data_IF_452737583708
#
_entry.id   IF_452737583708
#
_cell.length_a   1.000
_cell.length_b   1.000
_cell.length_c   1.000
_cell.angle_alpha   90.00
_cell.angle_beta   90.00
_cell.angle_gamma   90.00
#
_symmetry.space_group_name_H-M   'P 1'
#
loop_
_entity.id
_entity.type
_entity.pdbx_description
1 polymer ?
#
# COMPACT_ATOMS: atom_id res chain seq x y z
N UNK A 1 31.30 -68.34 12.42
CA UNK A 1 31.55 -66.71 11.98
C UNK A 1 29.99 -66.47 12.24
N UNK A 2 30.08 -65.98 13.65
CA UNK A 2 29.25 -65.48 13.97
C UNK A 2 29.45 -64.05 14.60
N UNK A 3 29.02 -62.90 13.43
CA UNK A 3 28.77 -61.21 13.84
C UNK A 3 28.05 -61.15 15.76
N UNK A 4 29.69 -60.94 16.35
CA UNK A 4 28.99 -60.64 17.21
C UNK A 4 27.89 -58.80 17.32
N UNK A 5 26.86 -58.83 17.17
CA UNK A 5 25.90 -57.89 17.62
C UNK A 5 26.54 -57.08 18.69
N UNK A 6 27.15 -55.96 18.81
CA UNK A 6 27.58 -55.03 20.26
C UNK A 6 26.72 -54.73 20.37
N UNK A 7 26.03 -54.61 21.48
CA UNK A 7 24.62 -53.70 21.43
C UNK A 7 25.36 -52.43 22.38
N UNK A 8 24.42 -51.47 21.75
CA UNK A 8 24.03 -49.78 22.24
C UNK A 8 24.64 -50.17 24.20
N UNK A 9 25.70 -49.05 24.25
CA UNK A 9 25.86 -49.28 25.74
C UNK A 9 24.66 -48.18 25.89
N UNK A 10 23.80 -48.12 27.43
CA UNK A 10 23.13 -47.00 27.78
C UNK A 10 24.23 -44.94 27.64
N UNK A 11 25.85 -45.45 27.71
CA UNK A 11 25.72 -43.92 27.62
C UNK A 11 26.19 -43.43 25.83
N UNK A 12 26.34 -44.60 25.06
CA UNK A 12 26.58 -44.13 23.79
C UNK A 12 24.96 -44.14 23.16
N UNK A 13 23.85 -44.43 23.82
CA UNK A 13 22.54 -44.28 23.55
C UNK A 13 22.74 -42.55 23.63
N UNK A 14 22.09 -42.58 25.33
CA UNK A 14 22.09 -40.60 26.10
C UNK A 14 22.83 -40.12 24.80
N UNK A 15 24.43 -40.16 24.38
CA UNK A 15 24.65 -39.41 23.59
C UNK A 15 24.06 -39.10 22.41
N UNK A 16 24.24 -40.00 21.43
CA UNK A 16 23.17 -40.39 20.35
C UNK A 16 21.69 -39.35 20.48
N UNK A 17 21.06 -39.73 21.44
CA UNK A 17 19.77 -38.77 21.59
C UNK A 17 20.09 -37.44 21.68
N UNK A 18 20.47 -37.39 22.33
CA UNK A 18 21.63 -35.50 23.34
C UNK A 18 21.60 -35.25 22.18
N UNK A 19 22.48 -35.58 21.06
CA UNK A 19 22.88 -34.96 19.69
C UNK A 19 21.56 -34.60 18.61
N UNK A 20 20.70 -35.55 18.65
CA UNK A 20 19.78 -36.02 17.71
C UNK A 20 18.86 -34.88 18.07
N UNK A 21 18.37 -34.75 19.75
CA UNK A 21 17.51 -33.95 20.11
C UNK A 21 18.01 -32.15 19.47
N UNK A 22 19.65 -32.32 20.28
CA UNK A 22 20.19 -30.79 19.56
C UNK A 22 19.99 -30.29 17.92
N UNK A 23 19.73 -31.28 16.94
CA UNK A 23 19.72 -30.87 15.77
C UNK A 23 18.14 -30.96 15.66
N UNK A 24 17.83 -31.35 16.19
CA UNK A 24 16.12 -31.30 15.86
C UNK A 24 15.70 -30.02 15.92
N UNK A 25 16.11 -29.41 17.46
CA UNK A 25 15.89 -27.55 17.51
C UNK A 25 16.65 -26.82 16.77
N UNK A 26 17.58 -26.95 16.35
CA UNK A 26 18.54 -26.41 15.59
C UNK A 26 17.36 -26.22 13.96
N UNK A 27 17.01 -27.32 13.27
CA UNK A 27 16.00 -27.43 12.35
C UNK A 27 15.13 -26.53 12.55
N UNK A 28 14.26 -27.12 13.60
CA UNK A 28 13.43 -26.18 13.95
C UNK A 28 13.39 -24.40 13.85
N UNK A 29 14.64 -24.36 14.74
CA UNK A 29 15.09 -22.93 14.95
C UNK A 29 14.84 -22.35 13.43
N UNK A 30 15.54 -23.20 12.66
CA UNK A 30 16.18 -22.16 11.10
C UNK A 30 14.64 -22.36 10.12
N UNK A 31 13.67 -23.95 10.83
CA UNK A 31 12.74 -23.33 9.55
C UNK A 31 11.41 -22.25 10.17
N UNK A 32 11.93 -21.44 11.02
CA UNK A 32 11.33 -21.25 11.52
C UNK A 32 11.53 -19.42 11.46
N UNK A 33 12.81 -19.30 11.28
CA UNK A 33 13.74 -18.08 10.92
C UNK A 33 13.73 -17.99 9.39
N UNK A 34 13.79 -19.09 8.33
CA UNK A 34 13.29 -18.89 7.15
C UNK A 34 11.91 -18.80 6.80
N UNK A 35 11.09 -19.26 7.86
CA UNK A 35 9.21 -18.45 7.34
C UNK A 35 9.47 -17.28 8.06
N UNK A 36 9.74 -16.35 8.94
CA UNK A 36 9.75 -15.79 9.59
C UNK A 36 10.26 -13.96 8.33
N UNK A 37 11.67 -14.58 7.87
CA UNK A 37 12.43 -13.81 6.63
C UNK A 37 11.47 -13.93 4.82
N UNK A 38 10.76 -15.00 4.70
CA UNK A 38 10.43 -15.13 4.05
C UNK A 38 8.67 -14.15 3.85
N UNK A 39 7.68 -14.57 4.97
CA UNK A 39 6.71 -13.65 5.31
C UNK A 39 6.57 -12.25 5.38
N UNK A 40 7.74 -11.86 6.16
CA UNK A 40 8.48 -10.74 6.14
C UNK A 40 8.71 -9.31 4.50
N UNK A 41 9.08 -10.62 4.17
CA UNK A 41 10.25 -10.19 2.83
C UNK A 41 8.73 -9.67 1.87
N UNK A 42 7.82 -11.00 1.66
CA UNK A 42 6.54 -11.26 1.18
C UNK A 42 5.58 -9.78 1.12
N UNK A 43 5.37 -9.81 2.11
CA UNK A 43 4.75 -8.59 3.31
C UNK A 43 5.30 -7.07 2.48
N UNK A 44 6.23 -7.00 2.84
CA UNK A 44 7.11 -6.11 2.29
C UNK A 44 6.71 -5.39 1.17
N UNK A 45 7.17 -6.49 -0.07
CA UNK A 45 7.02 -6.69 -1.49
C UNK A 45 5.26 -6.26 -1.48
N UNK A 46 4.58 -6.51 -1.06
CA UNK A 46 3.34 -6.30 -1.04
C UNK A 46 2.70 -4.88 -0.77
N UNK A 47 3.43 -4.15 -0.03
CA UNK A 47 3.41 -3.04 0.68
C UNK A 47 3.99 -2.12 -0.49
N UNK A 48 5.18 -2.43 -1.19
CA UNK A 48 5.88 -1.61 -2.03
C UNK A 48 5.11 -1.98 -3.43
N UNK A 49 4.53 -2.57 -3.84
CA UNK A 49 3.60 -2.53 -4.78
C UNK A 49 2.44 -1.74 -5.03
N UNK A 50 1.93 -2.15 -3.56
CA UNK A 50 0.30 -1.30 -3.41
C UNK A 50 0.50 0.46 -3.21
N UNK A 51 1.90 0.83 -2.83
CA UNK A 51 1.63 2.01 -2.72
C UNK A 51 2.53 2.70 -4.06
N UNK A 52 3.78 2.38 -4.94
CA UNK A 52 3.61 2.19 -5.99
C UNK A 52 2.21 2.71 -7.46
N UNK A 53 1.83 1.41 -7.06
CA UNK A 53 0.43 1.57 -7.69
C UNK A 53 -0.29 2.29 -7.59
N UNK A 54 -0.52 2.99 -6.18
CA UNK A 54 -0.99 4.11 -6.15
C UNK A 54 -0.57 5.35 -6.25
N UNK A 55 0.73 5.40 -6.32
CA UNK A 55 1.53 6.83 -6.70
C UNK A 55 1.66 6.59 -8.13
N UNK A 56 1.27 5.82 -9.00
CA UNK A 56 1.25 6.40 -10.29
C UNK A 56 0.32 6.60 -10.91
N UNK A 57 -0.94 5.83 -10.09
CA UNK A 57 -2.63 6.17 -10.40
C UNK A 57 -3.00 7.58 -10.05
N UNK A 58 -2.15 8.18 -8.81
CA UNK A 58 -2.57 9.41 -8.32
C UNK A 58 -1.66 10.31 -9.18
N UNK A 59 -0.63 10.05 -9.65
CA UNK A 59 0.34 11.09 -10.55
C UNK A 59 -0.47 11.27 -11.95
N UNK A 60 -1.18 10.17 -12.56
CA UNK A 60 -2.00 10.36 -13.56
C UNK A 60 -2.89 11.02 -13.70
N UNK A 61 -4.13 10.74 -12.19
CA UNK A 61 -5.13 11.75 -11.87
C UNK A 61 -4.80 13.11 -11.28
N UNK A 62 -3.96 13.35 -11.29
CA UNK A 62 -3.09 14.74 -11.10
C UNK A 62 -2.97 15.61 -12.15
N UNK A 63 -2.12 14.73 -12.94
CA UNK A 63 -1.76 15.43 -14.47
C UNK A 63 -3.11 15.68 -15.74
N UNK A 64 -4.06 14.57 -15.23
CA UNK A 64 -5.20 15.20 -15.83
C UNK A 64 -6.38 15.88 -15.31
N UNK A 65 -6.07 16.51 -14.07
CA UNK A 65 -6.92 17.72 -13.59
C UNK A 65 -6.57 19.04 -13.97
N UNK A 66 -8.03 19.57 -14.59
CA UNK A 66 -7.74 20.22 -14.66
C UNK A 66 -7.84 21.78 -13.76
N UNK A 67 -8.49 21.37 -12.58
CA UNK A 67 -8.69 22.24 -11.19
C UNK A 67 -8.67 21.61 -10.47
N UNK A 68 -8.08 22.24 -9.30
CA UNK A 68 -7.47 21.58 -7.94
C UNK A 68 -8.26 22.24 -6.79
N UNK A 69 -9.54 22.00 -6.15
CA UNK A 69 -10.07 22.73 -5.11
C UNK A 69 -9.16 23.21 -3.88
N UNK A 70 -9.23 24.46 -3.70
CA UNK A 70 -8.40 25.38 -2.54
C UNK A 70 -8.80 24.44 -1.54
N UNK A 71 -9.63 24.19 -1.47
CA UNK A 71 -10.74 23.94 0.08
C UNK A 71 -9.98 22.80 0.78
N UNK A 72 -9.59 21.79 0.06
CA UNK A 72 -9.77 20.22 0.23
C UNK A 72 -8.39 19.44 0.66
N UNK A 73 -7.29 20.40 0.82
CA UNK A 73 -5.72 19.57 1.14
C UNK A 73 -6.00 19.89 3.05
N UNK A 74 -6.83 19.57 3.90
CA UNK A 74 -6.39 19.59 5.14
C UNK A 74 -7.30 18.33 5.51
N UNK A 75 -5.88 17.62 6.96
CA UNK A 75 -6.17 16.37 6.99
C UNK A 75 -6.83 15.73 8.29
N UNK A 76 -8.06 14.62 8.81
CA UNK A 76 -8.14 14.20 10.01
C UNK A 76 -8.97 12.99 9.30
N UNK A 77 -9.05 12.18 9.85
CA UNK A 77 -9.67 11.13 10.03
C UNK A 77 -11.21 10.93 9.48
N UNK A 78 -11.82 10.78 8.66
CA UNK A 78 -13.13 11.05 7.85
C UNK A 78 -13.57 12.14 6.68
N UNK A 79 -12.34 12.49 6.41
CA UNK A 79 -12.36 13.95 5.71
C UNK A 79 -11.65 13.62 4.25
N UNK A 80 -12.23 14.16 3.37
CA UNK A 80 -12.17 14.05 1.74
C UNK A 80 -10.32 14.98 1.34
N UNK A 81 -9.37 14.00 0.86
CA UNK A 81 -7.81 14.37 1.34
C UNK A 81 -7.62 15.42 -0.23
N UNK A 82 -7.99 14.67 -1.93
CA UNK A 82 -7.95 14.96 -2.72
C UNK A 82 -9.40 15.49 -3.93
N UNK A 83 -9.44 16.49 -3.92
CA UNK A 83 -10.48 16.62 -4.92
C UNK A 83 -10.39 17.06 -6.08
N UNK A 84 -10.18 16.64 -7.18
CA UNK A 84 -10.08 16.58 -8.22
C UNK A 84 -11.13 16.97 -9.47
N UNK A 85 -10.91 17.86 -10.02
CA UNK A 85 -12.37 18.12 -11.32
C UNK A 85 -11.33 17.60 -13.13
N UNK A 86 -11.55 16.54 -13.35
CA UNK A 86 -11.01 16.06 -14.54
C UNK A 86 -11.94 16.29 -16.03
N UNK A 87 -11.59 17.29 -16.93
CA UNK A 87 -13.13 17.54 -17.54
C UNK A 87 -12.99 16.47 -18.61
N UNK A 88 -13.79 16.21 -19.00
CA UNK A 88 -14.50 14.57 -19.73
C UNK A 88 -14.70 15.43 -21.79
N UNK A 89 -13.19 14.80 -22.20
CA UNK A 89 -13.13 14.54 -23.70
C UNK A 89 -14.83 14.68 -24.67
N UNK A 90 -15.20 15.91 -25.31
CA UNK A 90 -16.11 15.60 -26.10
C UNK A 90 -16.18 14.67 -26.94
N UNK A 91 -16.80 13.07 -26.80
CA UNK A 91 -16.57 12.01 -27.98
C UNK A 91 -16.81 12.45 -29.12
N UNK A 92 -17.71 13.46 -29.56
CA UNK A 92 -18.17 13.94 -30.68
C UNK A 92 -17.20 14.96 -31.81
N UNK A 93 -16.46 15.47 -30.84
CA UNK A 93 -15.46 16.57 -31.37
C UNK A 93 -13.89 16.05 -31.65
N UNK A 94 -13.88 15.08 -30.23
CA UNK A 94 -12.12 14.97 -29.64
C UNK A 94 -11.70 16.09 -28.90
N UNK A 95 -12.40 17.19 -28.76
CA UNK A 95 -11.97 18.65 -28.18
C UNK A 95 -12.85 18.54 -26.80
N UNK A 96 -11.66 18.93 -25.76
CA UNK A 96 -12.10 19.08 -24.21
C UNK A 96 -13.43 20.56 -24.75
N UNK A 97 -13.88 20.07 -24.83
CA UNK A 97 -14.97 21.37 -24.80
C UNK A 97 -16.51 21.19 -24.47
N UNK A 98 -16.98 21.27 -23.59
CA UNK A 98 -18.17 20.84 -22.70
C UNK A 98 -17.96 21.38 -20.60
N UNK A 99 -19.31 21.82 -20.45
CA UNK A 99 -19.32 22.03 -19.22
C UNK A 99 -18.69 20.76 -18.58
N UNK A 100 -18.84 19.28 -18.66
CA UNK A 100 -19.20 18.23 -17.51
C UNK A 100 -17.56 17.75 -17.59
N UNK A 101 -17.59 17.77 -16.12
CA UNK A 101 -16.29 17.44 -15.62
C UNK A 101 -16.64 15.88 -14.68
N UNK A 102 -15.41 15.17 -14.50
CA UNK A 102 -15.55 14.07 -13.68
C UNK A 102 -15.35 14.83 -12.70
N UNK A 103 -15.71 14.45 -11.39
CA UNK A 103 -15.27 14.43 -10.02
C UNK A 103 -14.38 13.44 -9.36
N UNK A 104 -12.96 13.58 -9.18
CA UNK A 104 -12.13 12.15 -8.17
C UNK A 104 -11.99 12.69 -6.84
N UNK A 105 -12.33 12.04 -5.78
CA UNK A 105 -12.23 12.32 -4.63
C UNK A 105 -11.52 10.83 -3.94
N UNK A 106 -10.90 11.38 -3.53
CA UNK A 106 -10.31 10.56 -2.26
C UNK A 106 -10.27 10.67 -0.99
N UNK A 107 -10.51 9.55 -0.37
CA UNK A 107 -10.78 9.76 1.26
C UNK A 107 -11.15 8.34 1.74
N UNK A 108 -10.37 8.61 2.99
CA UNK A 108 -10.30 7.18 3.77
C UNK A 108 -11.57 6.93 5.07
N UNK A 109 -12.25 6.26 4.81
CA UNK A 109 -13.60 5.63 5.12
C UNK A 109 -13.45 5.60 6.99
N UNK A 110 -14.52 6.54 7.55
CA UNK A 110 -14.28 6.57 8.98
C UNK A 110 -14.32 4.94 9.63
N UNK A 111 -14.78 3.73 9.21
CA UNK A 111 -15.37 2.53 9.50
C UNK A 111 -13.40 1.87 9.11
N UNK A 112 -13.48 2.29 8.77
CA UNK A 112 -11.50 1.41 8.01
C UNK A 112 -10.65 2.84 8.14
N UNK A 113 -9.85 2.91 9.08
CA UNK A 113 -8.78 4.35 8.48
C UNK A 113 -7.22 3.84 8.14
N UNK A 114 -7.50 2.39 7.67
CA UNK A 114 -6.11 1.65 7.20
C UNK A 114 -6.28 1.75 6.02
N UNK A 115 -7.81 2.07 5.43
CA UNK A 115 -8.48 2.37 4.13
C UNK A 115 -8.28 3.68 3.49
N UNK A 116 -7.62 3.95 1.85
CA UNK A 116 -7.50 4.65 1.00
C UNK A 116 -8.93 4.85 0.01
N UNK A 117 -9.67 5.16 -0.58
CA UNK A 117 -10.54 5.07 -1.54
C UNK A 117 -10.70 5.75 -2.23
N UNK A 118 -10.51 5.46 -3.39
CA UNK A 118 -10.99 6.24 -4.76
C UNK A 118 -12.11 6.50 -5.30
N UNK A 119 -13.28 7.70 -5.77
CA UNK A 119 -14.21 7.56 -5.55
C UNK A 119 -14.21 8.49 -7.00
N UNK A 120 -15.26 8.10 -8.12
CA UNK A 120 -15.25 9.00 -9.24
C UNK A 120 -17.14 9.52 -9.85
N UNK A 121 -17.26 10.98 -9.20
CA UNK A 121 -18.47 10.96 -9.63
C UNK A 121 -18.12 12.00 -10.89
N UNK A 122 -19.59 11.66 -11.61
CA UNK A 122 -20.20 12.04 -13.12
C UNK A 122 -20.82 13.56 -12.53
N UNK A 123 -20.43 14.28 -13.62
CA UNK A 123 -20.77 16.01 -13.59
C UNK A 123 -22.10 16.18 -13.70
N UNK A 124 -23.04 15.38 -14.03
CA UNK A 124 -24.56 15.85 -14.17
C UNK A 124 -25.56 15.67 -12.97
N UNK A 125 -24.79 15.92 -11.27
CA UNK A 125 -25.54 16.19 -10.35
C UNK A 125 -25.93 14.96 -9.42
N UNK A 126 -25.32 13.54 -9.96
CA UNK A 126 -25.77 12.11 -9.67
C UNK A 126 -24.69 12.58 -8.08
N UNK A 127 -25.32 12.11 -6.77
CA UNK A 127 -24.52 11.86 -5.65
C UNK A 127 -23.63 10.37 -5.87
N UNK A 128 -23.87 9.40 -6.78
CA UNK A 128 -23.75 8.34 -6.59
C UNK A 128 -22.77 8.33 -7.42
N UNK A 129 -21.77 7.37 -6.82
CA UNK A 129 -20.11 7.42 -7.28
C UNK A 129 -20.58 6.06 -8.71
N UNK A 130 -20.31 6.27 -9.82
CA UNK A 130 -19.97 5.40 -10.95
C UNK A 130 -19.28 4.48 -10.80
N UNK A 131 -17.73 4.71 -9.77
CA UNK A 131 -16.52 3.93 -9.86
C UNK A 131 -16.49 4.13 -7.83
N UNK A 132 -16.51 2.72 -7.26
CA UNK A 132 -15.75 2.78 -6.08
C UNK A 132 -14.72 2.28 -5.93
N UNK A 133 -13.02 2.59 -5.32
CA UNK A 133 -12.23 1.13 -5.47
C UNK A 133 -11.31 1.42 -4.07
N UNK A 134 -11.17 0.52 -3.39
CA UNK A 134 -9.82 0.60 -2.42
C UNK A 134 -8.75 0.56 -3.08
N UNK A 135 -7.67 1.56 -3.11
CA UNK A 135 -6.25 2.06 -3.39
C UNK A 135 -5.26 1.71 -2.59
N UNK A 136 -5.67 1.89 -1.29
CA UNK A 136 -4.88 1.01 -0.47
C UNK A 136 -5.51 0.38 0.73
N UNK A 137 -4.54 -0.41 0.85
CA UNK A 137 -5.05 -1.02 2.66
C UNK A 137 -3.63 -1.14 3.11
N UNK A 138 -3.94 -1.49 4.12
CA UNK A 138 -2.41 -0.99 5.60
C UNK A 138 -1.81 0.52 5.17
N UNK A 139 -2.86 1.44 5.43
CA UNK A 139 -2.60 3.28 5.28
C UNK A 139 -2.13 3.21 6.45
N UNK A 140 -1.12 3.91 7.23
CA UNK A 140 -0.79 4.03 8.32
C UNK A 140 -1.73 5.90 8.41
N UNK A 141 -0.51 6.34 7.46
CA UNK A 141 -0.55 8.33 6.71
C UNK A 141 -0.16 8.40 5.97
N UNK A 142 -1.27 9.24 5.45
CA UNK A 142 -0.55 10.16 4.12
C UNK A 142 -0.48 11.37 4.37
N UNK A 143 0.60 12.22 3.85
CA UNK A 143 0.76 13.48 4.04
C UNK A 143 0.87 14.33 2.75
N UNK A 144 0.53 15.08 2.05
CA UNK A 144 0.31 15.85 1.10
C UNK A 144 0.50 17.51 0.97
N UNK A 145 1.45 18.05 0.47
CA UNK A 145 2.15 19.07 0.17
C UNK A 145 1.78 19.76 -0.76
N UNK A 146 1.37 20.83 -1.30
CA UNK A 146 0.57 21.61 -2.48
C UNK A 146 1.68 22.90 -2.18
N UNK A 147 2.49 22.72 -3.19
CA UNK A 147 3.47 23.93 -3.15
C UNK A 147 3.15 25.01 -4.15
N UNK A 148 2.12 25.96 -4.18
CA UNK A 148 2.17 26.77 -5.59
C UNK A 148 3.32 27.57 -5.95
N UNK A 149 3.75 27.31 -7.06
CA UNK A 149 4.70 27.14 -7.92
C UNK A 149 3.92 28.08 -9.14
N UNK A 150 4.49 29.96 -9.31
CA UNK A 150 3.64 30.64 -10.11
C UNK A 150 2.71 30.28 -11.27
N UNK A 151 3.09 29.17 -11.97
CA UNK A 151 2.46 28.90 -13.57
C UNK A 151 2.07 27.07 -13.09
N UNK A 152 2.97 26.26 -12.33
CA UNK A 152 3.10 24.56 -12.06
C UNK A 152 2.90 24.38 -10.80
N UNK A 153 1.91 23.72 -10.10
CA UNK A 153 1.87 22.98 -8.76
C UNK A 153 2.78 21.83 -9.01
N UNK A 154 3.13 22.12 -7.47
CA UNK A 154 3.91 21.33 -7.43
C UNK A 154 3.70 20.05 -6.23
N UNK A 155 3.46 19.20 -6.31
CA UNK A 155 2.95 18.38 -5.40
C UNK A 155 3.38 17.25 -4.83
N UNK A 156 4.00 17.46 -3.15
CA UNK A 156 4.82 16.14 -2.28
C UNK A 156 3.88 15.33 -1.68
N UNK A 157 4.07 14.28 -2.03
CA UNK A 157 3.27 13.26 -0.98
C UNK A 157 4.15 12.15 -0.50
N UNK A 158 4.13 12.33 0.86
CA UNK A 158 4.53 11.13 1.21
C UNK A 158 3.53 10.15 1.94
N UNK A 159 3.83 8.85 1.44
CA UNK A 159 2.46 7.72 2.22
C UNK A 159 3.53 6.68 3.52
N UNK A 160 2.80 6.59 4.09
CA UNK A 160 3.07 5.31 4.75
C UNK A 160 2.22 4.12 5.36
N UNK A 161 3.17 3.15 5.07
CA UNK A 161 2.23 1.96 4.67
C UNK A 161 3.01 0.70 5.91
N UNK A 162 1.73 -0.03 7.15
CA UNK A 162 2.31 -0.93 7.80
C UNK A 162 1.33 -1.96 7.62
N UNK A 163 1.54 -3.19 7.87
CA UNK A 163 1.30 -4.67 7.54
C UNK A 163 1.90 -4.89 9.14
N UNK A 164 0.69 -5.68 10.05
CA UNK A 164 1.11 -6.24 10.99
C UNK A 164 0.60 -8.30 10.21
N UNK A 165 1.66 -8.92 10.69
CA UNK A 165 1.66 -10.11 10.44
C UNK A 165 1.90 -10.93 11.59
N UNK A 166 0.84 -11.78 11.97
CA UNK A 166 0.60 -12.64 13.30
C UNK A 166 1.88 -13.15 13.72
N UNK A 167 2.72 -13.12 15.04
CA UNK A 167 3.90 -13.66 15.40
C UNK A 167 5.14 -13.05 14.61
N UNK A 168 5.07 -11.96 14.13
CA UNK A 168 6.08 -11.55 13.41
C UNK A 168 6.02 -10.01 13.55
N UNK A 169 7.27 -9.46 13.50
CA UNK A 169 7.43 -7.90 13.54
C UNK A 169 6.44 -7.03 12.17
N UNK A 170 6.22 -5.88 12.70
CA UNK A 170 5.47 -5.16 12.08
C UNK A 170 6.69 -4.29 10.53
N UNK A 171 6.10 -5.30 9.99
CA UNK A 171 6.51 -4.37 8.37
C UNK A 171 5.92 -3.00 7.74
N UNK A 172 6.70 -2.16 7.76
CA UNK A 172 6.38 -0.58 7.32
C UNK A 172 6.75 -0.43 5.65
N UNK A 173 6.52 0.24 5.03
CA UNK A 173 6.77 0.92 4.14
C UNK A 173 7.04 2.35 3.86
N UNK A 174 7.98 2.98 3.59
CA UNK A 174 7.16 4.73 3.44
C UNK A 174 8.03 5.27 1.90
N UNK A 175 6.99 5.26 1.02
CA UNK A 175 7.03 5.86 -0.03
C UNK A 175 7.51 7.57 0.00
N UNK A 176 7.94 7.91 -1.28
CA UNK A 176 7.74 9.45 -1.17
C UNK A 176 7.82 9.72 -2.81
N UNK A 177 6.96 10.56 -3.31
CA UNK A 177 7.22 10.83 -4.65
C UNK A 177 6.57 12.54 -4.65
N UNK A 178 7.40 13.29 -5.65
CA UNK A 178 7.16 14.46 -5.96
C UNK A 178 6.20 14.73 -8.10
N UNK A 179 5.03 15.28 -7.71
CA UNK A 179 4.35 15.46 -8.74
C UNK A 179 4.61 17.06 -9.35
N UNK A 180 4.96 17.18 -10.32
CA UNK A 180 4.85 18.50 -11.24
C UNK A 180 3.84 18.27 -12.19
N UNK A 181 2.34 19.19 -11.47
CA UNK A 181 1.32 19.63 -12.37
C UNK A 181 1.14 21.03 -13.35
N UNK A 182 1.57 20.40 -14.96
CA UNK A 182 1.68 21.31 -15.98
C UNK A 182 0.00 22.13 -16.27
N UNK A 183 -0.94 23.00 -15.95
CA UNK A 183 -2.06 23.34 -16.39
C UNK A 183 -1.90 24.38 -17.08
#
# INVERSE_FOLDING_TARGET
MLSRNRGFSLLELITVTAIISIFVVLIIEMDLAVRHRVNSNEAYLTLLAEGRDFMNMLEQDLKSGAKFSDESISLSYGQCYIDLEIPVPDRSTGVISGPESNRIVYYIPGDNPERLVRMVLNSGGSTEPYLQKVVLQHLKSIDILKTPVKEDPLFDFVIHLEKRIPDYPLVSVKLHNKVKVYI
#
